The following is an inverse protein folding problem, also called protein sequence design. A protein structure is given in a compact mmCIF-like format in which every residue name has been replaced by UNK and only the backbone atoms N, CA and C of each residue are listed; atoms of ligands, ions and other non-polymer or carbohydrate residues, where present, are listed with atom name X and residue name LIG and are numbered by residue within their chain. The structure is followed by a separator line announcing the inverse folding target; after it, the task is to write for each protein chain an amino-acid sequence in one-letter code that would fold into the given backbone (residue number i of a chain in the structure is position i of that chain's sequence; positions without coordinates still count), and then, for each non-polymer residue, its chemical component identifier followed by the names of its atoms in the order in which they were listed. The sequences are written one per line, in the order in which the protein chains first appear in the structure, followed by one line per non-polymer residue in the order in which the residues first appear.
data_IF_714037702705
#
_entry.id   IF_714037702705
#
_cell.length_a   1.000
_cell.length_b   1.000
_cell.length_c   1.000
_cell.angle_alpha   90.00
_cell.angle_beta   90.00
_cell.angle_gamma   90.00
#
_symmetry.space_group_name_H-M   'P 1'
#
loop_
_entity.id
_entity.type
_entity.pdbx_description
1 polymer ?
#
# COMPACT_ATOMS: atom_id res chain seq x y z
N UNK A 1 -6.35 19.46 6.43
CA UNK A 1 -5.58 17.87 6.11
C UNK A 1 -5.34 17.16 7.35
N UNK A 2 -6.40 15.56 7.27
CA UNK A 2 -6.53 14.42 8.25
C UNK A 2 -5.00 13.61 7.76
N UNK A 3 -4.16 13.72 9.21
CA UNK A 3 -2.77 12.83 8.71
C UNK A 3 -3.19 11.44 7.80
N UNK A 4 -4.16 10.45 8.39
CA UNK A 4 -4.83 10.17 7.17
C UNK A 4 -4.85 10.15 5.77
N UNK A 5 -4.76 11.32 5.53
CA UNK A 5 -5.19 11.76 3.81
C UNK A 5 -3.56 11.90 2.92
N UNK A 6 -2.53 12.36 4.07
CA UNK A 6 -1.07 12.20 3.83
C UNK A 6 -0.39 11.17 3.73
N UNK A 7 -1.17 10.02 4.29
CA UNK A 7 -0.58 8.44 4.15
C UNK A 7 -1.26 8.15 3.59
N UNK A 8 -2.33 8.48 2.74
CA UNK A 8 -3.35 7.60 1.43
C UNK A 8 -2.43 8.17 0.44
N UNK A 9 -2.00 9.13 0.39
CA UNK A 9 -1.36 10.28 -1.09
C UNK A 9 -0.46 9.64 -1.24
N UNK A 10 0.61 9.11 0.01
CA UNK A 10 1.93 8.54 0.21
C UNK A 10 1.73 7.10 -0.38
N UNK A 11 0.99 6.54 -0.21
CA UNK A 11 1.02 5.44 -0.13
C UNK A 11 0.58 4.37 -1.97
N UNK A 12 -0.73 5.81 -2.09
CA UNK A 12 -1.04 5.72 -3.67
C UNK A 12 0.29 6.26 -4.61
N UNK A 13 1.26 6.96 -3.92
CA UNK A 13 2.32 7.58 -5.20
C UNK A 13 2.75 6.28 -4.98
N UNK A 14 3.69 5.41 -4.02
CA UNK A 14 4.52 4.26 -3.85
C UNK A 14 4.16 2.82 -4.70
N UNK A 15 2.77 2.70 -4.91
CA UNK A 15 2.00 1.82 -5.25
C UNK A 15 2.36 2.70 -6.61
N UNK A 16 1.54 3.41 -7.38
CA UNK A 16 2.03 3.35 -8.71
C UNK A 16 2.95 4.04 -8.99
N UNK A 17 4.69 4.16 -8.51
CA UNK A 17 5.74 4.16 -8.78
C UNK A 17 6.52 2.53 -8.70
N UNK A 18 5.79 1.74 -7.43
CA UNK A 18 6.50 -0.04 -8.31
C UNK A 18 5.62 -0.32 -9.66
N UNK A 19 4.36 -0.29 -9.59
CA UNK A 19 3.81 -0.91 -10.73
C UNK A 19 4.26 -0.47 -11.72
N UNK A 20 4.49 1.00 -11.92
CA UNK A 20 5.20 1.71 -13.02
C UNK A 20 7.06 0.83 -13.35
N UNK A 21 7.73 1.05 -11.87
CA UNK A 21 9.26 0.24 -12.25
C UNK A 21 9.04 -1.19 -12.06
N UNK A 22 7.76 -1.85 -11.62
CA UNK A 22 7.66 -3.29 -12.46
C UNK A 22 7.61 -3.40 -13.85
N UNK A 23 6.89 -2.40 -14.64
CA UNK A 23 7.06 -2.23 -16.18
C UNK A 23 8.26 -2.57 -16.88
N UNK A 24 8.58 -3.88 -17.70
CA UNK A 24 9.82 -3.97 -18.37
C UNK A 24 10.27 -2.42 -19.20
N UNK A 25 9.28 -2.21 -20.02
CA UNK A 25 9.44 -0.94 -20.87
C UNK A 25 9.89 0.11 -19.66
N UNK A 26 9.49 0.67 -19.05
CA UNK A 26 9.72 1.65 -17.88
C UNK A 26 11.11 1.47 -17.34
N UNK A 27 11.51 -0.06 -16.98
CA UNK A 27 12.79 -0.07 -16.32
C UNK A 27 13.96 -0.05 -16.86
N UNK A 28 13.59 -0.68 -18.40
CA UNK A 28 14.55 -0.41 -19.78
C UNK A 28 15.32 0.99 -19.76
N UNK A 29 14.07 1.61 -20.26
CA UNK A 29 14.31 3.68 -20.25
C UNK A 29 14.72 4.08 -19.28
N UNK A 30 14.23 3.71 -18.02
CA UNK A 30 15.23 4.38 -16.99
C UNK A 30 16.50 3.37 -16.64
N UNK A 31 16.90 2.76 -16.72
CA UNK A 31 17.89 1.72 -16.55
C UNK A 31 18.67 0.87 -17.92
N UNK A 32 19.15 1.83 -18.79
CA UNK A 32 19.51 1.09 -20.34
C UNK A 32 20.33 0.17 -20.50
N UNK A 33 21.21 -0.07 -18.69
CA UNK A 33 22.01 -1.26 -18.38
C UNK A 33 21.98 -1.43 -17.38
N UNK A 34 21.36 -2.29 -16.71
CA UNK A 34 21.25 -2.63 -15.48
C UNK A 34 22.70 -3.26 -14.53
N UNK A 35 23.36 -2.60 -14.25
CA UNK A 35 24.40 -3.47 -13.27
C UNK A 35 23.47 -4.38 -12.39
N UNK A 36 24.05 -5.06 -11.59
CA UNK A 36 24.12 -6.19 -11.13
C UNK A 36 23.07 -5.72 -9.80
N UNK A 37 23.52 -4.62 -9.40
CA UNK A 37 23.01 -3.80 -8.15
C UNK A 37 20.98 -3.92 -8.78
N UNK A 38 21.31 -3.19 -9.99
CA UNK A 38 19.87 -2.67 -9.98
C UNK A 38 18.65 -3.78 -10.28
N UNK A 39 19.38 -5.33 -10.66
CA UNK A 39 18.11 -5.85 -11.00
C UNK A 39 17.58 -6.50 -9.42
N UNK A 40 18.46 -6.49 -8.32
CA UNK A 40 18.28 -6.93 -7.09
C UNK A 40 17.68 -5.70 -6.21
N UNK A 41 17.62 -4.44 -6.65
CA UNK A 41 16.77 -3.52 -6.10
C UNK A 41 15.63 -3.70 -6.63
N UNK A 42 15.48 -3.95 -7.93
CA UNK A 42 14.26 -4.55 -8.51
C UNK A 42 13.01 -5.20 -7.84
N UNK A 43 13.88 -6.46 -7.72
CA UNK A 43 13.56 -7.58 -7.21
C UNK A 43 12.92 -7.50 -5.18
N UNK A 44 13.52 -6.38 -4.65
CA UNK A 44 13.22 -5.86 -3.39
C UNK A 44 12.29 -5.28 -3.28
N UNK A 45 11.82 -4.57 -4.48
CA UNK A 45 10.98 -2.93 -4.29
C UNK A 45 9.69 -3.98 -3.96
N UNK A 46 8.90 -4.71 -4.77
CA UNK A 46 7.66 -5.09 -4.15
C UNK A 46 7.74 -6.14 -3.17
N UNK A 47 8.82 -6.53 -2.47
CA UNK A 47 8.73 -6.45 -0.76
C UNK A 47 8.28 -5.49 -0.31
N UNK A 48 9.24 -4.61 -0.38
CA UNK A 48 9.49 -3.21 0.63
C UNK A 48 8.05 -2.81 0.56
N UNK A 49 7.02 -2.39 -0.83
CA UNK A 49 5.99 -2.16 -0.89
C UNK A 49 4.69 -2.97 -0.18
N UNK A 50 4.88 -3.70 -0.21
CA UNK A 50 4.44 -5.27 0.40
C UNK A 50 4.12 -5.19 2.14
N UNK A 51 5.87 -4.82 2.84
CA UNK A 51 5.72 -4.69 3.85
C UNK A 51 4.95 -3.42 4.39
N UNK A 52 5.13 -2.18 3.16
CA UNK A 52 4.96 -1.15 3.84
C UNK A 52 3.79 -0.58 3.70
N UNK A 53 2.60 -1.30 2.83
CA UNK A 53 1.73 -1.52 3.16
C UNK A 53 0.94 -2.13 4.26
N UNK A 54 1.54 -3.22 4.49
CA UNK A 54 1.03 -3.90 5.76
C UNK A 54 1.14 -3.23 6.94
N UNK A 55 1.83 -2.66 7.08
CA UNK A 55 2.29 -1.68 8.31
C UNK A 55 1.39 -0.69 8.76
N UNK A 56 1.05 0.08 7.14
CA UNK A 56 0.08 0.90 7.12
C UNK A 56 -1.27 0.81 7.61
N UNK A 57 -1.38 -0.72 7.02
CA UNK A 57 -2.46 -1.49 7.39
C UNK A 57 -3.15 -1.66 8.96
N UNK A 58 -1.72 -1.96 9.60
CA UNK A 58 -1.68 -2.33 10.88
C UNK A 58 -2.16 -1.38 11.72
N UNK A 59 -1.34 0.00 11.55
CA UNK A 59 -1.22 1.00 12.53
C UNK A 59 -2.16 1.84 12.20
N UNK A 60 -3.13 1.92 11.28
CA UNK A 60 -3.97 2.03 10.30
C UNK A 60 -5.43 1.28 10.01
N UNK A 61 -5.96 0.92 11.05
CA UNK A 61 -6.75 -0.51 10.91
C UNK A 61 -8.29 0.69 10.24
N UNK A 62 -8.41 0.18 9.06
CA UNK A 62 -9.65 0.56 8.21
C UNK A 62 -10.96 0.07 9.47
N UNK A 63 -11.40 1.16 9.73
CA UNK A 63 -12.50 0.75 10.64
C UNK A 63 -14.16 0.30 9.92
N UNK A 64 -13.31 -0.52 8.93
CA UNK A 64 -14.22 -1.38 8.59
C UNK A 64 -15.24 -1.85 9.65
N UNK A 65 -16.10 -1.68 10.71
CA UNK A 65 -17.20 -2.59 11.21
C UNK A 65 -17.85 -3.61 10.56
N UNK A 66 -17.51 -4.57 10.56
CA UNK A 66 -17.88 -6.02 9.86
C UNK A 66 -19.78 -5.42 9.31
N UNK A 67 -20.25 -5.84 8.54
CA UNK A 67 -21.88 -6.02 8.38
C UNK A 67 -22.52 -6.83 9.46
N UNK A 68 -23.05 -6.14 10.64
CA UNK A 68 -23.44 -7.00 11.78
C UNK A 68 -22.85 -5.73 12.96
N UNK A 69 -21.92 -5.09 12.85
CA UNK A 69 -21.93 -4.28 14.14
C UNK A 69 -23.11 -3.26 14.32
N UNK A 70 -23.49 -3.59 15.21
CA UNK A 70 -24.73 -3.05 16.35
C UNK A 70 -26.25 -3.15 15.68
N UNK A 71 -26.55 -4.57 15.57
CA UNK A 71 -28.51 -4.61 15.87
C UNK A 71 -28.16 -5.21 17.67
N UNK A 72 -27.84 -4.29 18.27
CA UNK A 72 -27.03 -4.13 19.62
C UNK A 72 -28.06 -2.84 20.32
N UNK A 73 -28.37 -1.60 19.47
CA UNK A 73 -28.47 -0.66 20.29
C UNK A 73 -29.75 -0.55 20.71
N UNK A 74 -30.77 -1.48 19.93
CA UNK A 74 -32.70 -0.81 20.80
C UNK A 74 -33.09 -2.08 20.79
N UNK A 75 -32.82 -3.01 21.44
CA UNK A 75 -33.65 -4.53 21.37
C UNK A 75 -33.20 -5.09 22.76
N UNK A 76 -33.19 -4.59 23.88
CA UNK A 76 -33.61 -4.96 24.95
C UNK A 76 -33.43 -3.90 25.95
N UNK A 77 -35.18 -3.48 25.93
CA UNK A 77 -35.71 -2.73 26.86
C UNK A 77 -37.00 -2.84 26.53
N UNK A 78 -37.16 -3.87 27.89
CA UNK A 78 -38.74 -4.56 28.55
C UNK A 78 -39.81 -3.36 28.25
#
# INVERSE_FOLDING_TARGET
MRFVDWIHATLSVLVFGAVALRDKYVTDCFYPSPEEETKHVLDIVPVGIGVTCSLLFTVFPTRRLGIGYLVTGNVDRR
#
